data_IF_266977440252
#
_entry.id   IF_266977440252
#
_cell.length_a   1.000
_cell.length_b   1.000
_cell.length_c   1.000
_cell.angle_alpha   90.00
_cell.angle_beta   90.00
_cell.angle_gamma   90.00
#
_symmetry.space_group_name_H-M   'P 1'
#
loop_
_entity.id
_entity.type
_entity.pdbx_description
1 polymer ?
2 non-polymer ?
3 non-polymer ?
#
# COMPACT_ATOMS: atom_id res chain seq x y z
N UNK A 1 15.67 1.71 8.89
CA UNK A 1 16.15 1.51 7.48
C UNK A 1 15.39 0.28 6.96
N UNK A 2 14.16 0.44 6.61
CA UNK A 2 13.33 -0.70 6.12
C UNK A 2 11.96 -0.16 5.64
N UNK A 3 11.36 0.63 6.51
CA UNK A 3 10.02 1.21 6.17
C UNK A 3 10.15 2.68 5.72
N UNK A 4 11.05 2.92 4.80
CA UNK A 4 11.33 4.28 4.22
C UNK A 4 10.73 4.19 2.83
N UNK A 5 11.19 3.19 2.10
CA UNK A 5 10.68 2.96 0.70
C UNK A 5 9.15 3.06 0.79
N UNK A 6 8.68 2.38 1.81
CA UNK A 6 7.24 2.27 2.20
C UNK A 6 6.44 3.42 1.60
N UNK A 7 6.91 4.53 2.04
CA UNK A 7 6.40 5.85 1.68
C UNK A 7 6.91 6.40 0.35
N UNK A 8 8.22 6.35 0.23
CA UNK A 8 8.97 6.85 -0.96
C UNK A 8 8.20 6.47 -2.23
N UNK A 9 7.59 5.30 -2.11
CA UNK A 9 6.77 4.70 -3.18
C UNK A 9 5.23 4.64 -2.99
N UNK A 10 4.67 4.59 -1.79
CA UNK A 10 3.19 4.53 -1.65
C UNK A 10 2.50 5.67 -0.92
N UNK A 11 3.25 6.70 -0.58
CA UNK A 11 2.66 7.89 0.11
C UNK A 11 1.25 8.20 -0.48
N UNK A 12 1.19 8.49 -1.78
CA UNK A 12 -0.06 8.82 -2.50
C UNK A 12 -1.14 7.71 -2.39
N UNK A 13 -0.69 6.51 -2.09
CA UNK A 13 -1.73 5.43 -2.01
C UNK A 13 -2.24 5.37 -0.58
N UNK A 14 -1.36 5.45 0.39
CA UNK A 14 -1.94 5.40 1.77
C UNK A 14 -2.80 6.68 1.84
N UNK A 15 -2.23 7.83 1.49
CA UNK A 15 -3.04 9.13 1.51
C UNK A 15 -4.38 8.76 0.93
N UNK A 16 -4.38 8.31 -0.30
CA UNK A 16 -5.66 7.90 -0.93
C UNK A 16 -6.60 7.10 0.03
N UNK A 17 -6.19 5.95 0.51
CA UNK A 17 -7.10 5.18 1.44
C UNK A 17 -7.49 5.92 2.71
N UNK A 18 -6.63 6.69 3.32
CA UNK A 18 -7.10 7.39 4.56
C UNK A 18 -7.85 8.69 4.20
N UNK A 19 -7.77 9.11 2.95
CA UNK A 19 -8.47 10.35 2.47
C UNK A 19 -7.61 11.62 2.25
N UNK A 20 -6.39 11.43 1.85
CA UNK A 20 -5.43 12.55 1.58
C UNK A 20 -5.08 12.72 0.08
N UNK A 21 -4.10 13.54 -0.23
CA UNK A 21 -3.79 13.98 -1.65
C UNK A 21 -3.28 12.92 -2.70
N UNK A 22 -3.97 11.82 -2.78
CA UNK A 22 -3.66 10.70 -3.71
C UNK A 22 -4.94 10.35 -4.49
N UNK A 23 -4.97 9.35 -5.34
CA UNK A 23 -3.83 8.49 -5.78
C UNK A 23 -3.22 9.03 -7.10
N UNK A 24 -3.99 9.90 -7.70
CA UNK A 24 -3.68 10.57 -9.00
C UNK A 24 -2.83 9.79 -10.04
N UNK A 25 -1.53 9.85 -9.98
CA UNK A 25 -0.63 9.12 -10.95
C UNK A 25 0.48 8.42 -10.19
N UNK A 26 1.08 9.24 -9.35
CA UNK A 26 2.18 8.83 -8.48
C UNK A 26 1.75 7.55 -7.74
N UNK A 27 0.50 7.42 -7.34
CA UNK A 27 0.12 6.17 -6.64
C UNK A 27 0.19 5.02 -7.66
N UNK A 28 -0.67 4.96 -8.65
CA UNK A 28 -0.58 3.84 -9.64
C UNK A 28 0.85 3.41 -9.98
N UNK A 29 1.70 4.34 -10.35
CA UNK A 29 3.09 3.88 -10.67
C UNK A 29 3.72 3.49 -9.35
N UNK A 30 3.70 4.31 -8.35
CA UNK A 30 4.33 3.94 -7.02
C UNK A 30 4.00 2.50 -6.62
N UNK A 31 2.76 2.18 -6.88
CA UNK A 31 2.04 0.87 -6.65
C UNK A 31 2.57 -0.24 -7.55
N UNK A 32 2.40 -0.05 -8.83
CA UNK A 32 2.87 -1.04 -9.87
C UNK A 32 4.35 -1.32 -9.48
N UNK A 33 5.00 -0.20 -9.22
CA UNK A 33 6.43 -0.21 -8.81
C UNK A 33 6.43 -1.12 -7.59
N UNK A 34 6.12 -0.62 -6.42
CA UNK A 34 6.09 -1.42 -5.16
C UNK A 34 5.78 -2.89 -5.39
N UNK A 35 4.72 -3.22 -6.08
CA UNK A 35 4.41 -4.67 -6.33
C UNK A 35 5.68 -5.40 -6.83
N UNK A 36 6.24 -4.78 -7.84
CA UNK A 36 7.48 -5.28 -8.53
C UNK A 36 8.82 -4.80 -7.91
N UNK A 37 8.73 -3.78 -7.13
CA UNK A 37 9.91 -3.16 -6.45
C UNK A 37 10.21 -3.71 -5.05
N UNK A 38 9.17 -4.03 -4.33
CA UNK A 38 9.26 -4.55 -2.94
C UNK A 38 9.49 -6.08 -2.92
N UNK A 39 10.26 -6.47 -3.89
CA UNK A 39 10.67 -7.89 -4.12
C UNK A 39 12.20 -7.99 -3.92
N UNK A 40 12.72 -7.31 -2.91
CA UNK A 40 14.20 -7.36 -2.66
C UNK A 40 14.43 -8.42 -1.58
N UNK A 41 13.93 -8.15 -0.42
CA UNK A 41 14.07 -9.09 0.74
C UNK A 41 12.69 -9.42 1.30
N UNK A 42 11.71 -9.09 0.49
CA UNK A 42 10.26 -9.33 0.83
C UNK A 42 9.56 -8.03 1.26
N UNK A 43 10.20 -6.91 1.08
CA UNK A 43 9.65 -5.56 1.45
C UNK A 43 8.13 -5.44 1.76
N UNK A 44 7.23 -5.76 0.86
CA UNK A 44 5.75 -5.65 1.15
C UNK A 44 5.23 -6.36 2.44
N UNK A 45 6.04 -7.28 2.92
CA UNK A 45 5.76 -8.09 4.15
C UNK A 45 6.24 -7.30 5.39
N UNK A 46 7.09 -6.37 5.12
CA UNK A 46 7.72 -5.44 6.13
C UNK A 46 6.67 -4.28 6.11
N UNK A 47 6.45 -3.81 4.90
CA UNK A 47 5.47 -2.71 4.64
C UNK A 47 4.21 -3.05 5.44
N UNK A 48 3.68 -4.23 5.22
CA UNK A 48 2.46 -4.70 5.95
C UNK A 48 2.50 -4.15 7.37
N UNK A 49 3.47 -4.57 8.13
CA UNK A 49 3.66 -4.12 9.54
C UNK A 49 3.66 -2.57 9.64
N UNK A 50 4.30 -1.91 8.71
CA UNK A 50 4.31 -0.40 8.78
C UNK A 50 2.81 0.05 8.60
N UNK A 51 2.17 -0.49 7.60
CA UNK A 51 0.73 -0.18 7.29
C UNK A 51 -0.03 -0.42 8.59
N UNK A 52 0.00 -1.64 9.04
CA UNK A 52 -0.66 -2.09 10.30
C UNK A 52 -0.48 -1.04 11.40
N UNK A 53 0.75 -0.65 11.59
CA UNK A 53 1.04 0.36 12.66
C UNK A 53 0.36 1.69 12.42
N UNK A 54 0.38 2.23 11.23
CA UNK A 54 -0.33 3.54 11.10
C UNK A 54 -1.84 3.27 11.15
N UNK A 55 -2.23 2.32 10.34
CA UNK A 55 -3.64 1.85 10.18
C UNK A 55 -4.27 1.86 11.57
N UNK A 56 -3.51 1.27 12.45
CA UNK A 56 -3.79 1.10 13.90
C UNK A 56 -4.82 2.10 14.40
N UNK A 57 -4.55 3.33 14.05
CA UNK A 57 -5.42 4.49 14.44
C UNK A 57 -5.87 5.34 13.24
N UNK A 58 -4.97 5.57 12.30
CA UNK A 58 -5.25 6.41 11.07
C UNK A 58 -6.37 7.48 11.09
N UNK A 59 -6.75 7.91 9.93
CA UNK A 59 -7.81 8.93 9.71
C UNK A 59 -9.18 8.36 9.18
N UNK A 60 -9.31 8.18 7.89
CA UNK A 60 -10.59 7.63 7.29
C UNK A 60 -10.38 6.45 6.34
N UNK A 61 -9.92 5.34 6.86
CA UNK A 61 -9.71 4.16 5.95
C UNK A 61 -10.90 3.81 5.02
N UNK A 62 -10.72 4.18 3.78
CA UNK A 62 -11.71 3.95 2.71
C UNK A 62 -11.22 2.64 2.02
N UNK A 63 -11.27 1.60 2.80
CA UNK A 63 -10.82 0.27 2.29
C UNK A 63 -11.34 0.02 0.86
N UNK A 64 -12.56 0.37 0.60
CA UNK A 64 -13.15 0.17 -0.78
C UNK A 64 -12.17 0.79 -1.81
N UNK A 65 -11.75 1.99 -1.52
CA UNK A 65 -10.79 2.71 -2.41
C UNK A 65 -9.48 1.89 -2.45
N UNK A 66 -9.02 1.51 -1.29
CA UNK A 66 -7.74 0.71 -1.17
C UNK A 66 -7.82 -0.56 -2.04
N UNK A 67 -8.89 -1.28 -1.89
CA UNK A 67 -9.17 -2.55 -2.64
C UNK A 67 -9.39 -2.18 -4.11
N UNK A 68 -9.57 -0.91 -4.34
CA UNK A 68 -9.80 -0.40 -5.72
C UNK A 68 -8.44 0.14 -6.20
N UNK A 69 -7.45 0.21 -5.33
CA UNK A 69 -6.11 0.74 -5.81
C UNK A 69 -5.69 -0.19 -6.97
N UNK A 70 -5.71 -1.50 -6.81
CA UNK A 70 -5.07 -2.41 -7.80
C UNK A 70 -5.72 -2.34 -9.17
N UNK A 71 -7.02 -2.40 -9.10
CA UNK A 71 -7.92 -2.35 -10.30
C UNK A 71 -7.74 -1.05 -11.06
N UNK A 72 -7.63 -0.03 -10.26
CA UNK A 72 -7.44 1.37 -10.75
C UNK A 72 -6.01 1.56 -11.31
N UNK A 73 -5.06 0.97 -10.62
CA UNK A 73 -3.63 1.06 -11.01
C UNK A 73 -2.93 -0.14 -11.68
N UNK A 74 -3.61 -0.81 -12.57
CA UNK A 74 -3.04 -2.01 -13.31
C UNK A 74 -1.80 -2.67 -12.63
N UNK A 75 -1.99 -3.03 -11.39
CA UNK A 75 -0.87 -3.70 -10.59
C UNK A 75 -1.24 -5.13 -10.12
N UNK A 76 -2.32 -5.64 -10.67
CA UNK A 76 -2.89 -7.01 -10.38
C UNK A 76 -2.17 -8.01 -9.42
N UNK A 77 -1.93 -7.57 -8.22
CA UNK A 77 -1.27 -8.43 -7.19
C UNK A 77 -2.37 -8.65 -6.12
N UNK A 78 -2.51 -9.86 -5.63
CA UNK A 78 -3.59 -10.22 -4.65
C UNK A 78 -3.42 -9.54 -3.26
N UNK A 79 -2.25 -9.02 -3.06
CA UNK A 79 -1.76 -8.28 -1.83
C UNK A 79 -2.60 -8.22 -0.53
N UNK A 80 -3.31 -9.26 -0.21
CA UNK A 80 -4.19 -9.32 1.02
C UNK A 80 -5.38 -8.30 0.91
N UNK A 81 -5.07 -7.02 0.84
CA UNK A 81 -6.04 -5.87 0.73
C UNK A 81 -7.02 -5.68 1.93
N UNK A 82 -6.46 -5.46 3.11
CA UNK A 82 -7.33 -5.27 4.34
C UNK A 82 -6.85 -4.33 5.49
N UNK A 83 -7.76 -3.91 6.36
CA UNK A 83 -7.55 -2.75 7.31
C UNK A 83 -6.25 -2.81 8.14
N UNK A 84 -6.08 -3.98 8.65
CA UNK A 84 -4.95 -4.40 9.50
C UNK A 84 -4.10 -5.43 8.73
N UNK A 85 -4.01 -5.22 7.46
CA UNK A 85 -3.24 -6.10 6.52
C UNK A 85 -2.21 -7.09 7.13
N UNK A 86 -2.38 -8.35 6.81
CA UNK A 86 -1.47 -9.43 7.30
C UNK A 86 -0.43 -9.67 6.20
N UNK A 87 0.79 -9.68 6.61
CA UNK A 87 1.98 -9.90 5.72
C UNK A 87 1.98 -11.31 5.11
N UNK A 88 1.34 -12.20 5.80
CA UNK A 88 1.27 -13.62 5.35
C UNK A 88 0.33 -13.90 4.18
N UNK A 89 -0.49 -12.95 3.78
CA UNK A 89 -1.43 -13.16 2.65
C UNK A 89 -1.11 -12.28 1.41
N UNK A 90 0.14 -11.87 1.37
CA UNK A 90 0.70 -11.01 0.26
C UNK A 90 1.54 -11.92 -0.63
N UNK A 91 1.82 -11.40 -1.79
CA UNK A 91 2.62 -12.13 -2.80
C UNK A 91 3.70 -11.17 -3.31
#
# INVERSE_FOLDING_TARGET
LNCGQVDSKMKPCLTYVQGGPGPSGECCNGVRDLHNQAQSSGDRQTVCNCLKGIARGIHNLNLNNAASIPSKCNVNVPYTISPDIDCSRIY
#
